data_IF_397673986861
#
_entry.id   IF_397673986861
#
_cell.length_a   1.000
_cell.length_b   1.000
_cell.length_c   1.000
_cell.angle_alpha   90.00
_cell.angle_beta   90.00
_cell.angle_gamma   90.00
#
_symmetry.space_group_name_H-M   'P 1'
#
loop_
_entity.id
_entity.type
_entity.pdbx_description
1 polymer ?
#
# COMPACT_ATOMS: atom_id res chain seq x y z
N UNK A 1 -10.54 2.18 -6.04
CA UNK A 1 -9.02 3.14 -6.69
C UNK A 1 -9.30 4.27 -7.08
N UNK A 2 -10.03 4.57 -8.13
CA UNK A 2 -10.23 5.48 -9.01
C UNK A 2 -10.58 6.63 -8.17
N UNK A 3 -11.85 6.72 -7.44
CA UNK A 3 -12.44 7.49 -6.11
C UNK A 3 -11.56 7.96 -5.14
N UNK A 4 -10.58 6.85 -5.15
CA UNK A 4 -9.56 7.20 -3.91
C UNK A 4 -7.96 8.57 -4.43
N UNK A 5 -7.97 8.35 -5.81
CA UNK A 5 -7.49 9.35 -6.43
C UNK A 5 -7.66 10.27 -7.09
N UNK A 6 -9.29 11.01 -6.87
CA UNK A 6 -10.09 11.75 -7.48
C UNK A 6 -10.17 11.76 -9.19
N UNK A 7 -10.18 10.59 -9.56
CA UNK A 7 -9.99 10.48 -10.81
C UNK A 7 -12.05 10.61 -11.21
N UNK A 8 -12.14 11.21 -12.50
CA UNK A 8 -13.78 11.41 -13.14
C UNK A 8 -14.49 9.60 -13.00
N UNK A 9 -15.50 9.45 -11.82
CA UNK A 9 -16.27 8.26 -12.05
C UNK A 9 -17.54 8.56 -12.95
N UNK A 10 -16.75 7.61 -14.30
CA UNK A 10 -17.87 7.40 -15.36
C UNK A 10 -18.13 6.57 -16.06
N UNK A 11 -19.17 5.90 -15.74
CA UNK A 11 -19.79 4.52 -15.57
C UNK A 11 -19.48 4.31 -16.94
N UNK A 12 -18.50 3.30 -17.77
CA UNK A 12 -18.77 2.74 -18.91
C UNK A 12 -19.81 1.82 -19.40
N UNK A 13 -20.53 0.49 -18.23
CA UNK A 13 -21.19 -0.61 -18.40
C UNK A 13 -22.78 -0.15 -18.85
N UNK A 14 -23.03 -1.26 -19.14
CA UNK A 14 -24.42 -1.13 -19.46
C UNK A 14 -25.51 -0.74 -18.43
N UNK A 15 -26.04 0.31 -18.27
CA UNK A 15 -26.81 0.57 -16.85
C UNK A 15 -28.40 -0.22 -16.80
N UNK A 16 -28.58 -0.66 -17.86
CA UNK A 16 -30.02 -1.45 -18.07
C UNK A 16 -29.90 -2.55 -17.63
N UNK A 17 -28.95 -3.13 -17.17
CA UNK A 17 -28.25 -4.75 -16.87
C UNK A 17 -27.07 -4.94 -16.44
N UNK A 18 -27.34 -4.19 -15.11
CA UNK A 18 -26.36 -4.13 -13.89
C UNK A 18 -26.35 -5.33 -13.19
N UNK A 19 -25.69 -6.25 -12.29
CA UNK A 19 -25.85 -6.91 -11.25
C UNK A 19 -25.77 -6.55 -10.38
N UNK A 20 -26.09 -7.28 -9.41
CA UNK A 20 -26.49 -6.64 -7.41
C UNK A 20 -25.09 -6.05 -7.05
N UNK A 21 -23.85 -7.16 -7.38
CA UNK A 21 -22.86 -6.85 -6.96
C UNK A 21 -22.02 -5.38 -7.47
N UNK A 22 -22.04 -5.34 -8.81
CA UNK A 22 -22.00 -3.96 -9.34
C UNK A 22 -22.61 -2.74 -9.10
N UNK A 23 -23.80 -2.99 -8.61
CA UNK A 23 -24.78 -1.77 -8.16
C UNK A 23 -23.80 -1.28 -6.47
N UNK A 24 -23.83 -2.51 -5.92
CA UNK A 24 -22.94 -2.64 -4.55
C UNK A 24 -22.12 -1.40 -4.25
N UNK A 25 -20.78 -1.98 -5.64
CA UNK A 25 -19.66 -1.24 -5.96
C UNK A 25 -19.66 0.25 -6.00
N UNK A 26 -20.93 0.58 -7.11
CA UNK A 26 -20.94 2.05 -7.87
C UNK A 26 -22.07 2.89 -6.75
N UNK A 27 -22.60 2.35 -6.11
CA UNK A 27 -23.49 3.13 -4.95
C UNK A 27 -23.01 3.35 -3.79
N UNK A 28 -21.50 2.63 -3.38
CA UNK A 28 -21.31 3.00 -2.08
C UNK A 28 -20.95 4.05 -1.54
N UNK A 29 -21.73 5.22 -0.93
CA UNK A 29 -21.92 6.71 -0.06
C UNK A 29 -20.71 6.58 0.10
N UNK A 30 -19.80 5.86 0.94
CA UNK A 30 -18.62 6.21 1.92
C UNK A 30 -17.16 6.51 0.77
N UNK A 31 -17.13 5.55 0.10
CA UNK A 31 -16.32 5.61 -1.39
C UNK A 31 -16.58 7.03 -1.95
N UNK A 32 -17.73 7.35 -2.87
CA UNK A 32 -18.14 8.35 -2.89
C UNK A 32 -18.01 9.25 -2.37
N UNK A 33 -18.28 9.76 -1.08
CA UNK A 33 -17.82 10.85 -0.25
C UNK A 33 -16.43 11.16 -0.36
N UNK A 34 -15.51 9.50 -0.24
CA UNK A 34 -13.92 10.58 -0.35
C UNK A 34 -13.93 10.92 -2.05
N UNK A 35 -14.25 10.48 -3.27
CA UNK A 35 -13.95 10.85 -4.22
C UNK A 35 -14.72 12.44 -4.27
N UNK A 36 -15.82 12.86 -3.97
CA UNK A 36 -16.51 14.19 -3.76
C UNK A 36 -15.88 15.07 -2.70
N UNK A 37 -15.02 14.61 -2.04
CA UNK A 37 -14.17 15.74 -0.52
C UNK A 37 -14.25 16.78 -1.32
N UNK A 38 -14.20 17.84 -1.09
CA UNK A 38 -14.28 19.25 -1.90
C UNK A 38 -12.47 19.69 -1.41
N UNK A 39 -11.87 19.17 -0.63
CA UNK A 39 -10.48 19.26 -0.72
C UNK A 39 -9.72 18.93 -2.13
N UNK A 40 -10.06 17.80 -2.81
CA UNK A 40 -9.75 17.50 -4.40
C UNK A 40 -7.82 16.66 -4.21
N UNK A 41 -7.55 16.91 -2.71
CA UNK A 41 -6.47 15.90 -2.94
C UNK A 41 -6.43 14.59 -2.63
N UNK A 42 -5.79 14.38 -4.31
CA UNK A 42 -5.88 12.80 -4.83
C UNK A 42 -4.68 12.26 -4.00
N UNK A 43 -5.42 10.55 -3.17
CA UNK A 43 -4.46 9.48 -2.67
C UNK A 43 -3.12 9.82 -3.03
N UNK A 44 -1.75 9.59 -2.01
CA UNK A 44 -0.96 9.70 -2.16
C UNK A 44 0.08 7.87 -2.03
N UNK A 45 0.82 7.19 -2.72
CA UNK A 45 0.98 5.90 -2.45
C UNK A 45 2.36 5.99 -1.30
N UNK A 46 2.16 6.05 0.09
CA UNK A 46 3.07 5.77 0.75
C UNK A 46 4.40 4.91 0.92
N UNK A 47 3.83 4.00 0.62
CA UNK A 47 4.69 2.63 0.20
C UNK A 47 4.25 1.88 -1.05
N UNK A 48 5.59 1.03 -1.46
CA UNK A 48 5.06 -0.33 -2.09
C UNK A 48 6.34 -1.25 -1.68
N UNK A 49 5.99 -2.52 -1.29
CA UNK A 49 6.79 -3.27 -0.92
C UNK A 49 6.15 -4.62 -1.96
N UNK A 50 7.36 -5.28 -2.10
CA UNK A 50 7.09 -6.70 -3.14
C UNK A 50 6.24 -7.88 -1.50
N UNK A 51 5.53 -8.81 -2.68
CA UNK A 51 5.01 -9.82 -2.35
C UNK A 51 5.10 -10.81 -2.70
N UNK A 52 5.02 -12.36 -2.84
CA UNK A 52 5.15 -13.27 -3.47
C UNK A 52 4.27 -12.87 -4.88
N UNK A 53 4.62 -12.97 -6.44
CA UNK A 53 4.03 -12.89 -7.75
C UNK A 53 3.49 -11.27 -7.61
N UNK A 54 3.71 -10.04 -7.08
CA UNK A 54 3.30 -8.97 -6.99
C UNK A 54 3.73 -7.97 -5.88
N UNK A 55 2.74 -6.97 -5.67
CA UNK A 55 3.19 -6.06 -4.58
C UNK A 55 1.90 -5.69 -3.53
N UNK A 56 2.44 -5.42 -2.42
CA UNK A 56 1.30 -4.76 -1.10
C UNK A 56 1.62 -3.23 -1.39
N UNK A 57 0.32 -2.47 -1.18
CA UNK A 57 0.80 -0.69 -1.58
C UNK A 57 -0.24 -0.42 -0.64
N UNK A 58 0.53 1.22 0.62
CA UNK A 58 -0.17 1.64 0.85
C UNK A 58 -0.17 3.27 0.49
N UNK A 59 -2.03 3.74 -0.15
CA UNK A 59 -1.76 4.98 -0.06
C UNK A 59 -2.83 5.76 1.13
N UNK A 60 -2.85 6.70 1.05
CA UNK A 60 -3.30 7.77 2.33
C UNK A 60 -4.05 8.88 1.29
N UNK A 61 -4.60 9.59 1.89
CA UNK A 61 -5.51 11.14 1.56
C UNK A 61 -5.90 11.62 2.99
N UNK A 62 -5.76 12.96 2.91
CA UNK A 62 -6.41 13.75 3.36
C UNK A 62 -7.71 14.16 2.92
N UNK A 63 -8.90 14.17 4.02
CA UNK A 63 -9.94 14.93 3.56
C UNK A 63 -10.48 16.63 4.24
N UNK A 64 -11.05 17.34 3.91
CA UNK A 64 -11.50 18.53 4.02
C UNK A 64 -11.90 18.53 5.39
N UNK A 65 -12.30 17.84 6.32
CA UNK A 65 -12.66 17.46 7.72
C UNK A 65 -11.48 17.58 8.35
N UNK A 66 -10.43 17.28 8.28
CA UNK A 66 -9.33 16.73 8.90
C UNK A 66 -8.87 15.35 9.42
N UNK A 67 -10.23 14.20 8.97
CA UNK A 67 -9.93 12.50 8.84
C UNK A 67 -8.53 12.68 7.82
N UNK A 68 -8.23 11.16 7.79
CA UNK A 68 -7.24 10.85 7.02
C UNK A 68 -8.03 9.57 6.56
N UNK A 69 -8.15 9.58 4.92
CA UNK A 69 -8.54 8.02 4.49
C UNK A 69 -7.04 7.32 3.94
N UNK A 70 -6.96 6.04 4.55
CA UNK A 70 -6.31 5.12 3.57
C UNK A 70 -6.67 3.60 3.04
N UNK A 71 -5.63 3.24 1.75
CA UNK A 71 -6.23 1.87 1.55
C UNK A 71 -4.94 1.45 1.23
N UNK A 72 -5.21 -0.23 1.23
CA UNK A 72 -3.99 -1.19 1.40
C UNK A 72 -4.38 -1.94 -0.07
N UNK A 73 -3.54 -2.34 -1.12
CA UNK A 73 -3.83 -2.91 -2.29
C UNK A 73 -2.85 -3.82 -2.33
N UNK A 74 -3.40 -4.85 -2.74
CA UNK A 74 -3.08 -6.02 -3.22
C UNK A 74 -2.72 -6.82 -4.47
N UNK A 75 -1.49 -6.54 -5.10
CA UNK A 75 -2.03 -6.67 -6.54
C UNK A 75 -1.41 -8.40 -6.90
N UNK A 76 -1.02 -9.02 -6.11
CA UNK A 76 -0.59 -10.71 -5.89
C UNK A 76 -1.66 -11.46 -6.39
N UNK A 77 -1.51 -12.67 -7.12
CA UNK A 77 -2.48 -13.56 -6.58
C UNK A 77 -2.75 -14.21 -5.47
N UNK A 78 -2.20 -14.11 -4.33
CA UNK A 78 -1.81 -14.71 -2.55
C UNK A 78 -3.06 -13.80 -1.81
N UNK A 79 -3.39 -14.79 -0.87
CA UNK A 79 -4.38 -14.21 0.23
C UNK A 79 -3.12 -12.76 0.83
N UNK A 80 -3.04 -11.44 1.18
CA UNK A 80 -2.10 -11.00 2.50
C UNK A 80 -3.07 -11.19 3.42
N UNK A 81 -2.03 -10.83 4.71
CA UNK A 81 -2.44 -10.61 6.30
C UNK A 81 -1.08 -9.38 6.28
N UNK A 82 -1.89 -7.90 6.75
CA UNK A 82 -0.57 -6.84 6.58
C UNK A 82 -1.16 -6.63 7.92
N UNK A 83 -0.27 -5.71 9.07
CA UNK A 83 -0.31 -5.38 10.27
C UNK A 83 -0.01 -3.61 9.72
N UNK A 84 -0.68 -2.75 9.75
CA UNK A 84 -0.77 -1.78 9.70
C UNK A 84 -0.24 -0.23 10.20
N UNK A 85 0.71 0.03 10.63
CA UNK A 85 1.40 0.68 11.45
C UNK A 85 1.06 2.46 11.08
N UNK A 86 0.64 2.89 12.47
CA UNK A 86 0.35 4.57 11.97
C UNK A 86 1.43 4.92 11.79
N UNK A 87 2.74 5.09 12.29
CA UNK A 87 4.10 5.65 11.54
C UNK A 87 4.01 5.77 10.13
N UNK A 88 3.43 4.62 9.52
CA UNK A 88 3.16 4.83 7.82
C UNK A 88 2.32 5.59 7.86
N UNK A 89 0.77 5.25 7.88
CA UNK A 89 -0.53 5.82 7.61
C UNK A 89 -0.29 7.44 7.65
N UNK A 90 0.46 8.01 8.81
CA UNK A 90 0.69 8.86 9.73
C UNK A 90 2.06 9.58 9.11
N UNK A 91 2.47 8.75 8.00
CA UNK A 91 3.79 9.73 7.94
C UNK A 91 4.55 10.72 7.41
N UNK A 92 3.38 11.37 6.63
CA UNK A 92 3.20 12.85 6.07
C UNK A 92 2.12 13.43 6.89
N UNK A 93 1.56 13.08 7.70
CA UNK A 93 1.25 14.04 8.93
C UNK A 93 1.59 15.61 9.36
N UNK A 94 1.35 16.58 9.08
CA UNK A 94 1.55 17.85 9.73
C UNK A 94 2.71 17.65 11.00
N UNK A 95 1.35 16.57 11.91
CA UNK A 95 1.59 16.89 13.17
C UNK A 95 2.07 15.59 13.48
N UNK A 96 3.58 15.96 14.24
CA UNK A 96 4.16 14.42 14.70
C UNK A 96 3.25 13.68 15.49
N UNK A 97 2.18 14.34 16.24
CA UNK A 97 1.49 13.33 17.82
C UNK A 97 1.01 12.31 16.50
N UNK A 98 0.09 12.66 15.72
CA UNK A 98 -0.73 12.34 15.07
C UNK A 98 -0.30 10.63 14.70
N UNK A 99 0.69 10.19 15.00
CA UNK A 99 1.73 8.97 14.55
C UNK A 99 1.24 8.03 15.52
N UNK A 100 1.41 8.87 16.70
CA UNK A 100 1.13 8.28 18.18
C UNK A 100 -0.33 8.73 19.22
N UNK A 101 -1.06 8.96 17.98
CA UNK A 101 -2.80 9.34 18.54
C UNK A 101 -3.51 7.90 18.29
N UNK A 102 -4.67 7.87 19.02
CA UNK A 102 -5.83 7.11 19.03
C UNK A 102 -6.29 7.33 17.56
N UNK A 103 -7.21 6.70 17.03
CA UNK A 103 -8.36 6.61 15.96
C UNK A 103 -9.05 5.67 15.89
N UNK A 104 -10.13 6.46 15.77
CA UNK A 104 -11.68 5.42 15.40
C UNK A 104 -11.27 4.88 14.37
N UNK A 105 -11.29 3.39 13.25
CA UNK A 105 -11.49 3.36 12.21
C UNK A 105 -12.70 2.81 11.86
N UNK A 106 -13.23 2.94 10.35
CA UNK A 106 -13.92 2.65 10.06
C UNK A 106 -13.67 1.80 8.65
N UNK A 107 -14.19 0.67 8.33
CA UNK A 107 -14.34 -0.44 6.94
C UNK A 107 -15.52 0.16 6.23
N UNK A 108 -14.60 0.85 5.01
CA UNK A 108 -15.77 1.68 4.15
C UNK A 108 -16.54 0.78 3.30
N UNK A 109 -15.55 -0.65 3.04
CA UNK A 109 -16.32 -1.91 2.21
C UNK A 109 -17.35 -2.86 3.49
N UNK A 110 -17.08 -2.50 3.94
CA UNK A 110 -17.68 -3.75 4.92
C UNK A 110 -19.11 -4.03 5.28
N UNK A 111 -19.75 -2.38 4.53
CA UNK A 111 -21.08 -1.94 4.23
C UNK A 111 -21.97 -2.74 3.62
N UNK A 112 -22.11 -4.24 3.36
CA UNK A 112 -23.21 -5.09 2.75
C UNK A 112 -24.42 -4.48 2.88
N UNK A 113 -24.85 -4.04 1.58
CA UNK A 113 -25.94 -3.44 1.84
C UNK A 113 -27.05 -4.85 0.85
N UNK A 114 -27.62 -5.27 1.97
CA UNK A 114 -28.33 -6.75 1.68
C UNK A 114 -29.66 -6.79 0.63
N UNK A 115 -29.81 -4.92 0.32
CA UNK A 115 -30.54 -5.58 -1.22
C UNK A 115 -30.15 -3.64 -1.75
N UNK A 116 -28.71 -3.56 -2.81
CA UNK A 116 -28.69 -2.33 -3.06
C UNK A 116 -29.73 -1.90 -4.04
N UNK A 117 -30.10 -0.36 -3.82
CA UNK A 117 -31.15 0.27 -4.76
C UNK A 117 -30.78 -0.35 -5.99
N UNK A 118 -32.20 -0.22 -7.13
CA UNK A 118 -32.05 -0.55 -8.21
C UNK A 118 -31.88 0.64 -8.86
N UNK A 119 -31.24 0.88 -10.38
CA UNK A 119 -30.58 1.72 -10.72
C UNK A 119 -32.00 2.86 -11.56
N UNK A 120 -32.90 1.99 -11.88
CA UNK A 120 -34.23 3.17 -12.04
C UNK A 120 -34.68 3.75 -10.46
N UNK A 121 -34.25 3.37 -9.38
CA UNK A 121 -34.62 4.46 -8.18
C UNK A 121 -33.12 4.99 -8.20
N UNK A 122 -32.03 4.93 -8.61
CA UNK A 122 -30.78 5.94 -8.93
C UNK A 122 -31.38 7.30 -9.61
N UNK A 123 -31.61 6.93 -10.69
CA UNK A 123 -31.68 7.32 -11.81
C UNK A 123 -32.75 8.57 -12.13
N UNK A 124 -33.95 7.78 -11.26
CA UNK A 124 -35.11 8.64 -11.00
C UNK A 124 -35.15 9.66 -10.47
N UNK A 125 -33.87 9.80 -9.56
CA UNK A 125 -33.65 11.06 -8.53
C UNK A 125 -32.63 12.29 -9.29
N UNK A 126 -32.27 12.07 -10.02
CA UNK A 126 -31.67 12.61 -11.44
C UNK A 126 -32.94 13.34 -12.47
N UNK A 127 -32.90 14.61 -12.58
CA UNK A 127 -34.05 15.16 -13.57
C UNK A 127 -33.39 14.57 -14.85
N UNK A 128 -33.85 14.24 -15.96
CA UNK A 128 -33.37 14.21 -16.68
C UNK A 128 -32.52 15.95 -17.10
N UNK A 129 -31.33 15.85 -17.57
CA UNK A 129 -30.01 17.33 -18.03
C UNK A 129 -30.85 17.70 -19.30
N UNK A 130 -32.13 17.06 -19.95
CA UNK A 130 -32.99 18.11 -20.68
C UNK A 130 -33.61 18.90 -19.68
N UNK A 131 -33.05 20.03 -19.70
CA UNK A 131 -34.16 21.37 -19.10
C UNK A 131 -33.55 21.87 -17.40
N UNK A 132 -32.87 21.20 -16.86
CA UNK A 132 -32.28 21.68 -15.58
C UNK A 132 -31.65 23.07 -15.48
N UNK A 133 -31.74 23.78 -15.55
CA UNK A 133 -31.27 25.20 -15.49
C UNK A 133 -30.81 25.19 -13.86
N UNK A 134 -30.57 23.88 -12.64
CA UNK A 134 -30.82 24.56 -11.35
C UNK A 134 -30.13 23.32 -10.55
N UNK A 135 -29.40 22.46 -11.34
CA UNK A 135 -28.20 21.97 -10.35
C UNK A 135 -27.10 22.42 -9.16
N UNK A 136 -27.90 22.96 -8.36
CA UNK A 136 -26.74 23.97 -7.18
C UNK A 136 -25.66 23.02 -6.72
N UNK A 137 -24.80 23.75 -6.57
CA UNK A 137 -23.56 22.93 -5.45
C UNK A 137 -24.21 22.54 -4.13
N UNK A 138 -24.97 22.79 -3.40
CA UNK A 138 -25.75 22.66 -2.19
C UNK A 138 -25.77 21.26 -1.91
N UNK A 139 -26.11 20.14 -2.59
CA UNK A 139 -26.54 18.69 -2.89
C UNK A 139 -25.64 18.21 -2.15
N UNK A 140 -24.14 18.23 -2.57
CA UNK A 140 -22.82 17.54 -2.49
C UNK A 140 -22.19 17.59 -1.22
N UNK A 141 -22.35 19.12 -0.41
CA UNK A 141 -21.89 19.50 0.60
C UNK A 141 -22.90 18.85 1.67
N UNK A 142 -24.13 18.65 1.33
CA UNK A 142 -25.36 18.49 2.66
C UNK A 142 -25.30 16.26 2.35
N UNK A 143 -24.85 15.86 1.12
CA UNK A 143 -24.57 14.83 1.20
C UNK A 143 -23.55 14.17 2.43
N UNK A 144 -21.93 14.87 1.81
CA UNK A 144 -21.05 14.62 2.29
C UNK A 144 -21.14 14.83 4.07
N UNK A 145 -22.28 16.07 4.30
CA UNK A 145 -21.94 16.20 5.62
C UNK A 145 -23.03 15.22 6.31
N UNK A 146 -23.58 14.73 6.06
CA UNK A 146 -25.11 13.42 6.16
C UNK A 146 -24.37 12.44 5.78
N UNK A 147 -22.76 11.99 5.61
CA UNK A 147 -22.36 10.91 5.83
C UNK A 147 -21.99 10.03 6.55
N UNK A 148 -22.83 9.93 7.75
CA UNK A 148 -22.80 9.50 8.88
C UNK A 148 -22.28 8.04 8.87
N UNK A 149 -22.26 6.86 8.17
CA UNK A 149 -22.45 6.12 7.60
C UNK A 149 -21.11 5.33 7.36
N UNK A 150 -19.87 5.87 7.34
CA UNK A 150 -18.70 5.66 7.23
C UNK A 150 -18.80 4.37 6.87
N UNK A 151 -19.08 3.09 7.78
CA UNK A 151 -18.25 2.18 6.93
C UNK A 151 -18.87 1.11 8.20
N UNK A 152 -18.58 -0.31 8.33
CA UNK A 152 -18.75 -0.82 9.90
C UNK A 152 -17.57 0.21 10.75
N UNK A 153 -17.46 -0.37 11.82
CA UNK A 153 -16.91 0.75 13.12
C UNK A 153 -16.05 -0.94 13.48
N UNK A 154 -15.00 -0.28 13.15
CA UNK A 154 -13.41 -1.25 13.87
C UNK A 154 -13.27 -0.83 15.08
N UNK A 155 -13.96 0.39 16.13
CA UNK A 155 -13.28 0.60 17.52
C UNK A 155 -12.58 1.25 17.36
N UNK A 156 -11.67 1.89 18.34
CA UNK A 156 -10.41 2.79 18.26
C UNK A 156 -9.07 1.89 18.29
N UNK A 157 -8.70 2.41 17.46
CA UNK A 157 -7.16 1.63 17.41
C UNK A 157 -5.78 2.69 17.98
N UNK A 158 -4.92 2.07 18.42
CA UNK A 158 -3.67 2.52 18.92
C UNK A 158 -2.45 1.89 17.97
N UNK A 159 -1.59 2.74 17.31
CA UNK A 159 -0.65 2.33 16.92
C UNK A 159 -0.48 1.83 15.90
N UNK A 160 -1.38 1.08 15.53
CA UNK A 160 -1.41 0.09 14.27
C UNK A 160 -2.51 -0.94 13.76
N UNK A 161 -3.36 -0.77 13.07
CA UNK A 161 -4.40 -1.91 12.64
C UNK A 161 -3.98 -3.44 11.93
N UNK A 162 -4.15 -4.07 13.29
CA UNK A 162 -3.45 -5.49 12.73
C UNK A 162 -4.22 -6.39 12.67
N UNK A 163 -3.79 -7.52 11.55
CA UNK A 163 -4.65 -8.65 11.18
C UNK A 163 -5.36 -8.45 9.94
N UNK A 164 -4.95 -7.28 9.30
CA UNK A 164 -5.82 -6.94 7.84
C UNK A 164 -5.57 -8.29 7.17
N UNK A 165 -6.76 -8.93 6.57
CA UNK A 165 -7.02 -9.75 5.32
C UNK A 165 -7.10 -9.12 4.21
N UNK A 166 -6.26 -9.20 3.26
CA UNK A 166 -6.73 -8.67 1.61
C UNK A 166 -6.38 -9.69 1.05
N UNK A 167 -7.69 -9.56 -0.21
CA UNK A 167 -7.91 -10.66 -0.83
C UNK A 167 -6.73 -10.78 -2.26
N UNK A 168 -6.67 -11.79 -3.11
CA UNK A 168 -5.78 -11.46 -4.00
C UNK A 168 -6.65 -10.46 -4.89
N UNK A 169 -5.55 -9.44 -5.54
CA UNK A 169 -5.67 -8.70 -6.48
C UNK A 169 -7.10 -7.34 -5.91
N UNK A 170 -6.91 -7.56 -4.51
CA UNK A 170 -8.12 -6.79 -3.56
C UNK A 170 -7.59 -5.92 -3.20
N UNK A 171 -8.67 -4.83 -2.41
CA UNK A 171 -8.35 -3.81 -1.89
C UNK A 171 -9.29 -3.35 -0.46
N UNK A 172 -8.82 -2.72 0.34
CA UNK A 172 -9.06 -2.29 1.83
C UNK A 172 -9.07 -0.88 1.77
N UNK A 173 -10.42 -0.51 1.81
CA UNK A 173 -10.44 0.81 2.39
C UNK A 173 -10.78 1.31 3.81
N UNK A 174 -10.16 2.32 4.54
CA UNK A 174 -10.57 3.13 5.88
C UNK A 174 -10.47 4.52 5.90
N UNK A 175 -11.09 4.55 6.77
CA UNK A 175 -11.49 6.07 7.47
C UNK A 175 -10.66 5.81 8.75
N UNK A 176 -10.28 6.96 8.88
CA UNK A 176 -9.31 7.13 10.25
C UNK A 176 -9.66 8.75 10.96
N UNK A 177 -10.59 8.38 12.16
CA UNK A 177 -11.46 9.69 12.92
C UNK A 177 -10.34 9.83 13.62
N UNK A 178 -9.77 10.83 14.04
CA UNK A 178 -9.14 11.21 15.87
C UNK A 178 -10.05 10.89 16.27
N UNK A 179 -9.32 10.56 17.57
CA UNK A 179 -10.20 10.05 18.99
C UNK A 179 -9.51 10.10 19.91
N UNK A 180 -8.15 11.48 19.98
CA UNK A 180 -7.25 11.57 20.47
C UNK A 180 -6.52 11.51 20.92
N UNK A 181 -5.22 11.99 21.70
CA UNK A 181 -4.48 11.45 22.23
C UNK A 181 -4.73 10.70 23.64
N UNK A 182 -4.27 9.47 23.89
CA UNK A 182 -4.27 8.55 24.86
C UNK A 182 -2.51 8.94 25.32
N UNK A 183 -2.67 8.47 26.73
CA UNK A 183 -1.29 8.62 27.95
C UNK A 183 -0.40 7.73 27.09
N UNK A 184 -0.52 6.62 26.67
CA UNK A 184 0.06 5.57 26.27
C UNK A 184 0.76 5.49 24.90
N UNK A 185 0.99 6.87 24.43
CA UNK A 185 1.21 7.55 22.96
C UNK A 185 2.34 7.06 22.98
N UNK A 186 3.85 7.32 23.52
CA UNK A 186 5.27 7.28 24.11
C UNK A 186 5.42 5.76 23.60
N UNK A 187 4.33 4.80 23.57
CA UNK A 187 5.00 3.20 23.72
C UNK A 187 5.07 2.22 22.48
N UNK A 188 4.47 3.47 21.13
CA UNK A 188 4.13 2.80 19.84
C UNK A 188 5.06 1.86 19.27
N UNK A 189 5.66 1.22 18.64
CA UNK A 189 6.75 0.39 18.22
C UNK A 189 7.22 0.95 17.16
N UNK A 190 7.75 1.34 16.72
CA UNK A 190 8.34 2.44 15.45
C UNK A 190 9.17 1.65 14.08
N UNK A 191 8.69 0.36 14.36
CA UNK A 191 8.90 -0.67 13.22
C UNK A 191 8.10 -0.84 11.84
N UNK A 192 8.03 -1.07 11.07
CA UNK A 192 7.36 -1.04 9.74
C UNK A 192 6.73 -2.48 9.57
N UNK A 193 5.49 -1.93 8.54
CA UNK A 193 4.12 -2.91 8.66
C UNK A 193 4.62 -4.44 8.23
N UNK A 194 4.12 -5.10 8.93
CA UNK A 194 4.31 -6.65 9.05
C UNK A 194 3.48 -7.16 7.61
N UNK A 195 3.85 -7.87 6.33
CA UNK A 195 3.34 -8.21 5.12
C UNK A 195 3.53 -9.85 5.41
N UNK A 196 2.11 -10.79 5.57
CA UNK A 196 2.31 -12.45 5.05
C UNK A 196 1.25 -12.48 4.17
N UNK A 197 1.95 -13.63 3.55
CA UNK A 197 1.35 -14.11 2.53
C UNK A 197 0.61 -15.14 3.31
N UNK A 198 -0.63 -15.54 3.80
CA UNK A 198 -1.86 -16.72 4.15
C UNK A 198 -1.58 -17.64 3.93
N UNK A 199 -0.65 -18.63 4.74
CA UNK A 199 -0.63 -20.10 4.13
C UNK A 199 0.69 -20.02 3.90
N UNK A 200 1.67 -19.52 4.09
CA UNK A 200 3.19 -19.60 4.28
C UNK A 200 3.73 -19.57 5.32
N UNK A 201 4.64 -20.49 5.41
CA UNK A 201 5.88 -20.35 6.98
C UNK A 201 6.15 -18.80 7.17
N UNK A 202 6.12 -18.62 8.16
CA UNK A 202 7.09 -17.31 8.61
C UNK A 202 8.37 -17.45 8.33
N UNK A 203 9.16 -16.68 7.33
CA UNK A 203 10.48 -16.50 7.10
C UNK A 203 10.65 -16.20 8.16
N UNK A 204 11.90 -16.95 8.45
CA UNK A 204 12.49 -16.82 10.01
C UNK A 204 13.44 -15.55 9.86
N UNK A 205 13.21 -14.45 10.34
CA UNK A 205 13.92 -12.80 10.15
C UNK A 205 15.43 -13.46 10.97
N UNK A 206 16.49 -13.63 10.25
CA UNK A 206 17.74 -13.70 10.75
C UNK A 206 17.82 -12.94 12.01
N UNK A 207 18.47 -13.67 13.05
CA UNK A 207 18.71 -13.11 14.58
C UNK A 207 19.33 -11.73 14.02
N UNK A 208 19.06 -10.65 14.49
CA UNK A 208 19.68 -9.40 14.63
C UNK A 208 21.07 -9.68 15.92
N UNK A 209 21.58 -9.62 14.99
CA UNK A 209 23.12 -10.01 15.58
C UNK A 209 23.35 -8.45 16.22
N UNK A 210 23.33 -7.67 17.16
CA UNK A 210 23.71 -6.39 17.68
C UNK A 210 25.27 -6.64 17.59
N UNK A 211 25.52 -5.58 16.78
CA UNK A 211 27.14 -5.52 16.53
C UNK A 211 27.58 -4.72 17.63
N UNK A 212 28.04 -5.29 18.31
CA UNK A 212 29.14 -4.39 19.60
C UNK A 212 30.36 -4.34 18.99
N UNK A 213 30.68 -3.10 18.86
CA UNK A 213 32.02 -2.23 17.77
C UNK A 213 32.81 -2.89 19.13
N UNK A 214 33.82 -4.21 18.56
CA UNK A 214 34.93 -4.47 18.71
C UNK A 214 35.64 -4.25 17.67
N UNK A 215 36.73 -3.46 17.09
CA UNK A 215 37.20 -3.84 15.68
C UNK A 215 38.27 -4.95 15.94
N UNK A 216 38.90 -5.06 14.61
CA UNK A 216 40.17 -6.10 14.55
C UNK A 216 39.08 -7.12 13.10
N UNK A 217 39.71 -6.98 12.07
CA UNK A 217 40.98 -7.41 11.04
C UNK A 217 40.24 -8.82 10.72
N UNK A 218 39.09 -9.11 9.96
CA UNK A 218 39.69 -10.18 8.65
C UNK A 218 38.56 -10.29 7.70
N UNK A 219 38.85 -10.63 6.67
CA UNK A 219 38.34 -10.51 5.33
C UNK A 219 37.99 -12.33 5.00
N UNK A 220 36.64 -12.47 4.89
CA UNK A 220 36.48 -13.32 3.54
C UNK A 220 36.51 -14.98 4.02
N UNK A 221 35.30 -15.72 3.80
CA UNK A 221 35.28 -16.44 2.74
C UNK A 221 33.76 -17.36 3.10
N UNK A 222 32.81 -16.72 1.86
CA UNK A 222 32.21 -17.76 1.53
C UNK A 222 31.96 -18.85 0.48
N UNK A 223 31.46 -19.80 0.83
CA UNK A 223 31.56 -21.30 0.30
C UNK A 223 32.25 -21.99 0.57
N UNK A 224 31.90 -23.43 0.86
CA UNK A 224 31.85 -24.76 0.46
C UNK A 224 31.11 -25.98 1.16
N UNK A 225 30.17 -26.16 0.49
CA UNK A 225 29.35 -27.86 1.10
C UNK A 225 30.44 -28.41 0.32
N UNK A 226 30.30 -30.02 0.71
CA UNK A 226 29.79 -31.30 0.07
C UNK A 226 31.07 -31.61 -0.46
N UNK A 227 31.48 -32.90 -0.49
CA UNK A 227 32.31 -34.38 -1.18
C UNK A 227 33.73 -33.77 -0.76
N UNK A 228 34.65 -34.93 -0.23
CA UNK A 228 34.44 -36.16 -0.01
C UNK A 228 35.62 -36.66 -1.04
N UNK A 229 36.06 -37.89 0.06
CA UNK A 229 37.26 -38.57 -0.04
C UNK A 229 38.55 -38.27 -0.65
N UNK A 230 39.52 -38.57 0.57
CA UNK A 230 41.15 -38.75 0.45
C UNK A 230 41.08 -39.56 -0.42
N UNK A 231 42.59 -38.80 -0.80
CA UNK A 231 43.51 -39.83 -1.91
C UNK A 231 44.64 -38.50 -2.08
N UNK A 232 46.13 -39.75 -1.78
CA UNK A 232 47.47 -39.30 -1.77
C UNK A 232 48.44 -38.30 -2.73
N UNK A 233 49.20 -38.29 -2.77
CA UNK A 233 50.30 -37.29 -2.97
C UNK A 233 51.02 -37.80 -4.27
N UNK A 234 50.86 -37.46 -5.45
CA UNK A 234 51.32 -37.49 -6.67
C UNK A 234 50.98 -36.52 -8.05
N UNK A 235 51.82 -35.38 -8.14
CA UNK A 235 52.12 -35.16 -9.41
C UNK A 235 52.47 -33.39 -9.05
N UNK A 236 53.93 -33.76 -8.67
CA UNK A 236 54.45 -32.51 -9.04
C UNK A 236 55.50 -32.57 -10.24
N UNK A 237 55.19 -31.02 -10.60
CA UNK A 237 55.99 -30.66 -11.82
C UNK A 237 55.38 -30.62 -13.27
N UNK A 238 54.78 -29.09 -13.47
CA UNK A 238 55.00 -28.47 -14.61
C UNK A 238 54.36 -26.96 -14.83
N UNK A 239 55.48 -26.25 -13.43
CA UNK A 239 55.33 -24.49 -14.13
C UNK A 239 56.46 -24.01 -14.02
N UNK A 240 57.21 -24.30 -14.70
CA UNK A 240 58.07 -23.44 -15.73
C UNK A 240 58.52 -23.20 -16.95
N UNK A 241 58.49 -22.01 -17.54
CA UNK A 241 58.47 -21.57 -18.81
C UNK A 241 57.13 -20.51 -18.73
N UNK A 242 56.68 -19.77 -19.17
CA UNK A 242 57.41 -18.76 -20.11
C UNK A 242 57.17 -17.46 -19.57
N UNK A 243 58.29 -16.58 -19.72
CA UNK A 243 58.28 -15.37 -19.83
C UNK A 243 58.48 -14.48 -20.61
N UNK A 244 57.99 -13.24 -20.72
CA UNK A 244 57.87 -12.09 -21.55
C UNK A 244 56.70 -11.84 -22.31
N UNK A 245 56.65 -10.45 -22.58
CA UNK A 245 56.36 -9.59 -23.63
C UNK A 245 55.14 -8.10 -23.24
N UNK A 246 55.80 -7.60 -22.48
CA UNK A 246 55.55 -5.89 -22.65
C UNK A 246 54.92 -5.16 -23.06
N UNK A 247 53.98 -4.91 -22.57
CA UNK A 247 53.65 -3.08 -22.84
C UNK A 247 54.19 -2.10 -23.70
N UNK A 248 53.70 -1.72 -23.87
CA UNK A 248 53.67 0.02 -24.62
C UNK A 248 53.76 0.40 -25.90
N UNK A 249 52.79 1.04 -26.13
CA UNK A 249 52.75 2.41 -26.70
C UNK A 249 51.55 2.46 -27.59
N UNK A 250 50.56 4.19 -26.71
CA UNK A 250 49.82 4.59 -27.28
C UNK A 250 49.55 5.76 -28.56
N UNK A 251 48.60 5.97 -29.17
CA UNK A 251 47.65 5.99 -30.01
C UNK A 251 47.83 6.86 -31.67
N UNK A 252 46.86 7.16 -32.11
CA UNK A 252 46.05 8.20 -32.16
C UNK A 252 44.47 8.09 -32.94
N UNK A 253 43.31 9.14 -32.45
CA UNK A 253 42.75 10.13 -32.82
C UNK A 253 41.51 9.83 -34.49
N UNK A 254 40.14 9.69 -33.79
CA UNK A 254 38.96 9.79 -34.87
C UNK A 254 37.10 10.16 -33.82
N UNK A 255 37.14 11.05 -34.35
CA UNK A 255 35.92 11.72 -33.70
C UNK A 255 34.88 11.09 -34.71
N UNK A 256 33.58 10.53 -34.53
CA UNK A 256 32.47 10.70 -35.34
C UNK A 256 31.15 10.79 -33.74
N UNK A 257 29.77 11.74 -34.13
CA UNK A 257 29.04 11.67 -33.93
C UNK A 257 27.46 10.87 -34.71
N UNK A 258 26.85 10.48 -33.62
CA UNK A 258 25.63 10.57 -33.92
C UNK A 258 24.27 9.56 -32.98
N UNK A 259 23.26 10.10 -33.38
CA UNK A 259 21.88 9.36 -32.63
C UNK A 259 21.46 8.84 -31.86
#
# INVERSE_FOLDING_TARGET
MWAFVKSPLILGNDLSSMSRETMEIITNKAIIAISQDPSGNGASRSWKRPVRDGDAQLWTTWLSNGTLAFAVVNTSPHRIQIDMRFSEIFKNAKNATARISSYQLYDLWAQKTEQPPAWSSISSQFPSFVGSLGASNSTIKTVLARSTNWGKDLGVHNCALQDVIVPPHGVKIYLAVSAGVNEWSSECPQRESVIRVVGEPVGVEPPFISGSVLGGYQMALIFFGVIGLLLLPAVRARLFSQHRGQLRSRPPKGDFYYA
#
